data_IF_228930920233
#
_entry.id   IF_228930920233
#
_cell.length_a   1.000
_cell.length_b   1.000
_cell.length_c   1.000
_cell.angle_alpha   90.00
_cell.angle_beta   90.00
_cell.angle_gamma   90.00
#
_symmetry.space_group_name_H-M   'P 1'
#
loop_
_entity.id
_entity.type
_entity.pdbx_description
1 polymer ?
#
# COMPACT_ATOMS: atom_id res chain seq x y z
N UNK A 1 -10.09 -0.72 -15.66
CA UNK A 1 -8.78 -0.49 -14.79
C UNK A 1 -8.35 -1.66 -14.27
N UNK A 2 -6.69 -1.65 -14.47
CA UNK A 2 -6.11 -2.78 -13.93
C UNK A 2 -5.84 -2.24 -12.51
N UNK A 3 -5.84 -3.80 -11.84
CA UNK A 3 -5.50 -3.42 -10.17
C UNK A 3 -3.91 -4.42 -9.81
N UNK A 4 -3.41 -3.30 -9.50
CA UNK A 4 -1.76 -3.57 -8.76
C UNK A 4 -1.54 -3.56 -7.86
N UNK A 5 -1.12 -4.50 -7.02
CA UNK A 5 -0.55 -4.49 -6.12
C UNK A 5 0.79 -4.37 -5.85
N UNK A 6 1.86 -3.14 -4.84
CA UNK A 6 2.75 -2.43 -5.22
C UNK A 6 3.33 -2.99 -3.66
N UNK A 7 4.06 -3.61 -3.54
CA UNK A 7 4.76 -4.40 -2.33
C UNK A 7 6.11 -3.16 -2.53
N UNK A 8 6.43 -2.85 -1.33
CA UNK A 8 7.43 -1.63 -1.09
C UNK A 8 7.15 -0.39 -1.45
N UNK A 9 6.00 -0.15 -1.73
CA UNK A 9 5.50 0.71 -1.98
C UNK A 9 6.78 2.64 -2.26
N UNK A 10 7.19 2.13 -0.90
CA UNK A 10 7.79 3.24 -0.29
C UNK A 10 9.30 3.37 -0.49
N UNK A 11 9.89 1.96 -1.71
CA UNK A 11 11.13 2.22 -1.75
C UNK A 11 11.85 2.39 -3.34
N UNK A 12 12.71 2.40 -3.36
CA UNK A 12 13.10 3.15 -5.37
C UNK A 12 12.50 2.49 -5.66
N UNK A 13 12.49 1.32 -5.90
CA UNK A 13 11.77 1.01 -7.56
C UNK A 13 10.09 0.61 -7.01
N UNK A 14 9.24 1.07 -5.88
CA UNK A 14 8.37 1.01 -5.51
C UNK A 14 7.79 2.56 -5.81
N UNK A 15 8.61 3.20 -5.76
CA UNK A 15 7.73 5.13 -5.52
C UNK A 15 7.73 4.88 -7.27
N UNK A 16 8.91 4.20 -8.13
CA UNK A 16 8.67 4.68 -9.42
C UNK A 16 7.84 3.53 -10.18
N UNK A 17 7.11 3.05 -9.48
CA UNK A 17 6.17 2.13 -10.27
C UNK A 17 5.25 2.95 -9.40
N UNK A 18 4.57 3.67 -8.39
CA UNK A 18 3.90 4.74 -8.23
C UNK A 18 3.94 5.67 -8.71
N UNK A 19 4.77 6.03 -9.69
CA UNK A 19 4.69 7.41 -10.58
C UNK A 19 4.31 6.61 -11.87
N UNK A 20 4.04 5.33 -12.06
CA UNK A 20 4.14 4.98 -13.43
C UNK A 20 2.66 5.12 -13.39
N UNK A 21 1.64 4.53 -12.54
CA UNK A 21 0.29 4.88 -12.15
C UNK A 21 -0.09 5.91 -12.04
N UNK A 22 0.44 6.62 -11.31
CA UNK A 22 -0.13 8.11 -11.26
C UNK A 22 -0.07 8.59 -12.74
N UNK A 23 0.91 8.26 -13.80
CA UNK A 23 0.82 8.76 -15.36
C UNK A 23 -0.38 8.24 -16.05
N UNK A 24 -1.01 6.79 -15.83
CA UNK A 24 -1.73 6.10 -16.33
C UNK A 24 -2.71 5.89 -15.46
N UNK A 25 -3.61 6.61 -14.88
CA UNK A 25 -4.19 6.69 -13.56
C UNK A 25 -5.83 6.38 -14.18
N UNK A 26 -5.84 6.48 -15.83
CA UNK A 26 -6.96 5.70 -16.32
C UNK A 26 -6.75 4.52 -16.37
N UNK A 27 -6.06 3.90 -16.61
CA UNK A 27 -5.42 2.45 -16.71
C UNK A 27 -5.46 1.53 -15.69
N UNK A 28 -4.89 2.26 -14.68
CA UNK A 28 -4.35 1.67 -13.82
C UNK A 28 -4.67 1.74 -11.85
N UNK A 29 -5.17 1.10 -11.10
CA UNK A 29 -4.88 1.93 -9.85
C UNK A 29 -4.21 0.54 -8.79
N UNK A 30 -3.70 1.18 -7.74
CA UNK A 30 -2.66 0.65 -7.19
C UNK A 30 -3.88 0.40 -5.93
N UNK A 31 -4.31 -0.54 -5.77
CA UNK A 31 -5.53 -1.55 -4.88
C UNK A 31 -4.47 -1.70 -3.48
N UNK A 32 -3.38 -2.30 -3.88
CA UNK A 32 -2.74 -2.60 -2.69
C UNK A 32 -1.29 -1.71 -2.40
N UNK A 33 -1.11 -1.36 -1.19
CA UNK A 33 0.49 -0.87 -1.02
C UNK A 33 1.10 -1.40 0.46
N UNK A 34 2.43 -1.48 0.50
CA UNK A 34 2.74 -2.52 1.22
C UNK A 34 4.17 -1.83 1.58
N UNK A 35 4.80 -1.42 3.09
CA UNK A 35 6.14 -0.54 3.13
C UNK A 35 6.06 -1.74 4.63
N UNK A 36 7.37 -1.60 5.31
CA UNK A 36 7.67 -2.13 6.24
C UNK A 36 8.02 -1.28 7.40
N UNK A 37 8.44 -0.15 7.40
CA UNK A 37 8.16 1.21 8.44
C UNK A 37 8.11 2.38 7.93
N UNK A 38 8.17 2.55 6.78
CA UNK A 38 8.19 3.94 6.28
C UNK A 38 6.71 4.43 6.61
N UNK A 39 5.77 5.11 7.21
CA UNK A 39 4.46 4.97 7.50
C UNK A 39 3.91 6.37 7.15
N UNK A 40 5.11 7.02 7.10
CA UNK A 40 4.74 8.83 7.11
C UNK A 40 4.61 8.82 5.55
N UNK A 41 5.54 7.80 4.79
CA UNK A 41 5.17 8.04 2.96
C UNK A 41 4.04 6.87 2.39
N UNK A 42 3.58 6.09 3.34
CA UNK A 42 2.60 5.17 2.79
C UNK A 42 1.64 5.95 3.01
N UNK A 43 1.19 6.61 4.47
CA UNK A 43 0.16 7.93 4.52
C UNK A 43 -0.11 8.54 3.49
N UNK A 44 1.03 9.08 2.94
CA UNK A 44 1.04 9.92 1.79
C UNK A 44 0.29 9.22 0.46
N UNK A 45 0.88 8.50 0.27
CA UNK A 45 0.34 7.35 -0.86
C UNK A 45 -0.71 6.79 -0.99
N UNK A 46 -1.15 6.33 0.51
CA UNK A 46 -2.45 6.08 0.45
C UNK A 46 -4.07 7.19 -0.06
N UNK A 47 -3.18 8.70 0.61
CA UNK A 47 -3.90 9.61 0.40
C UNK A 47 -4.24 9.88 -1.12
N UNK A 48 -3.12 9.56 -1.48
CA UNK A 48 -3.25 9.85 -2.81
C UNK A 48 -3.71 9.27 -4.10
N UNK A 49 -3.52 7.66 -3.85
CA UNK A 49 -4.22 6.52 -4.70
C UNK A 49 -5.53 5.84 -3.95
N UNK A 50 -5.64 6.00 -2.81
CA UNK A 50 -6.85 5.32 -1.97
C UNK A 50 -7.05 3.26 -2.64
N UNK A 51 -5.72 3.13 -2.05
CA UNK A 51 -6.06 1.28 -1.97
C UNK A 51 -6.80 1.27 -1.28
N UNK A 52 -7.20 -0.23 -1.43
CA UNK A 52 -8.61 -1.15 -0.89
C UNK A 52 -7.66 -1.94 0.28
N UNK A 53 -6.46 -2.14 0.08
CA UNK A 53 -5.72 -2.53 1.70
C UNK A 53 -4.27 -2.10 1.53
N UNK A 54 -3.80 -2.06 2.35
CA UNK A 54 -2.76 -1.27 3.55
C UNK A 54 -1.57 -2.42 3.94
N UNK A 55 -0.44 -2.79 3.66
CA UNK A 55 -0.04 -3.55 4.46
C UNK A 55 1.26 -2.78 5.26
N UNK A 56 1.55 -3.17 6.57
CA UNK A 56 2.79 -2.40 6.90
C UNK A 56 2.86 -4.59 7.64
N UNK A 57 4.70 -4.63 7.06
CA UNK A 57 5.01 -5.65 7.83
C UNK A 57 6.19 -5.62 9.71
N UNK A 58 6.27 -4.50 9.78
CA UNK A 58 6.71 -4.39 10.98
C UNK A 58 6.01 -3.78 11.93
N UNK A 59 5.43 -4.53 12.89
CA UNK A 59 4.23 -4.65 14.12
C UNK A 59 4.28 -3.64 14.54
N UNK A 60 4.84 -2.75 15.47
CA UNK A 60 5.48 -1.47 15.94
C UNK A 60 4.67 -0.33 14.72
N UNK A 61 5.65 -0.30 13.87
CA UNK A 61 5.28 0.45 12.63
C UNK A 61 3.89 0.85 12.22
N UNK A 62 3.13 -0.61 12.48
CA UNK A 62 1.72 -0.87 11.89
C UNK A 62 1.07 -0.25 13.06
N UNK A 63 1.55 -0.33 14.23
CA UNK A 63 0.34 0.32 15.30
C UNK A 63 0.62 1.84 15.75
N UNK A 64 1.44 2.39 15.34
CA UNK A 64 1.64 4.40 14.64
C UNK A 64 0.63 4.09 13.55
N UNK A 65 0.84 3.75 12.68
CA UNK A 65 0.45 3.82 11.83
C UNK A 65 -1.43 4.01 11.70
N UNK A 66 -2.08 2.38 12.57
CA UNK A 66 -2.90 3.17 13.05
C UNK A 66 -3.86 3.90 13.63
N UNK A 67 -2.80 4.92 14.81
CA UNK A 67 -3.09 6.02 15.03
C UNK A 67 -3.08 7.54 14.23
N UNK A 68 -2.40 7.64 12.90
CA UNK A 68 -2.56 9.03 12.62
C UNK A 68 -3.31 8.40 10.67
N UNK A 69 -3.49 7.34 10.58
CA UNK A 69 -4.79 7.11 9.02
C UNK A 69 -6.14 6.88 9.58
N UNK A 70 -6.57 8.03 9.04
CA UNK A 70 -7.92 7.89 8.96
C UNK A 70 -8.60 7.61 7.52
N UNK A 71 -7.85 7.31 6.80
CA UNK A 71 -8.67 6.42 5.50
C UNK A 71 -9.19 5.07 5.55
N UNK A 72 -10.03 4.94 4.89
CA UNK A 72 -11.17 3.36 4.60
C UNK A 72 -10.26 2.69 3.76
N UNK A 73 -9.49 2.24 3.52
CA UNK A 73 -8.34 1.18 3.38
C UNK A 73 -8.08 0.03 4.89
N UNK A 74 -8.65 -1.20 4.33
CA UNK A 74 -7.92 -2.06 4.97
C UNK A 74 -6.41 -2.23 5.83
N UNK A 75 -6.15 -2.40 6.78
CA UNK A 75 -5.15 -1.97 7.32
C UNK A 75 -4.21 -3.57 7.76
N UNK A 76 -3.75 -3.99 7.38
CA UNK A 76 -2.91 -5.54 7.89
C UNK A 76 -1.49 -5.29 7.94
N UNK A 77 -1.33 -5.75 9.44
CA UNK A 77 -0.02 -5.73 9.92
C UNK A 77 0.68 -6.97 10.16
N UNK A 78 2.10 -7.00 10.14
CA UNK A 78 2.93 -8.38 9.79
C UNK A 78 3.30 -8.78 8.76
N UNK A 79 4.23 -9.48 8.82
CA UNK A 79 4.65 -10.34 7.53
C UNK A 79 4.12 -10.97 7.04
N UNK A 80 3.19 -12.11 7.89
CA UNK A 80 1.93 -13.06 6.96
C UNK A 80 0.75 -12.22 6.04
N UNK A 81 0.70 -11.06 7.11
CA UNK A 81 -0.51 -10.18 6.14
C UNK A 81 -0.43 -10.30 4.46
N UNK A 82 1.49 -9.98 4.11
CA UNK A 82 2.25 -9.86 2.95
C UNK A 82 1.51 -10.84 2.24
N UNK A 83 1.74 -12.17 2.34
CA UNK A 83 1.33 -13.71 1.86
C UNK A 83 -0.27 -13.44 1.80
N UNK A 84 -1.20 -12.95 2.47
CA UNK A 84 -2.41 -13.39 2.64
C UNK A 84 -3.18 -12.25 0.87
N UNK A 85 -2.50 -11.17 1.25
CA UNK A 85 -2.71 -10.09 0.18
C UNK A 85 -2.62 -10.04 -1.15
N UNK A 86 -1.28 -10.90 -1.38
CA UNK A 86 -0.84 -11.44 -2.90
C UNK A 86 -1.80 -12.72 -2.93
N UNK A 87 -2.43 -13.38 -1.49
CA UNK A 87 -3.67 -14.43 -2.94
C UNK A 87 -4.91 -14.15 -3.38
N UNK A 88 -5.26 -12.41 -2.94
CA UNK A 88 -6.70 -12.29 -3.35
C UNK A 88 -6.61 -11.99 -4.68
N UNK A 89 -7.90 -12.55 -5.27
CA UNK A 89 -8.08 -12.53 -6.46
C UNK A 89 -8.14 -11.29 -7.42
N UNK A 90 -8.50 -9.55 -6.55
CA UNK A 90 -8.30 -9.11 -7.37
C UNK A 90 -7.16 -8.39 -7.43
N UNK A 91 -6.24 -9.06 -7.02
CA UNK A 91 -4.93 -8.00 -7.20
C UNK A 91 -4.00 -8.74 -8.32
#
# INVERSE_FOLDING_TARGET
MKEIAVLGSTGSIGTQTMDVIRLHSDLFHASVIAAHKSIDKLREQAAEFHPHAIVITDEEAGKKFLEIYDGDADVLIGEAALSEVVKRDDV
#
